data_IF_750122723972
#
_entry.id   IF_750122723972
#
_cell.length_a   1.000
_cell.length_b   1.000
_cell.length_c   1.000
_cell.angle_alpha   90.00
_cell.angle_beta   90.00
_cell.angle_gamma   90.00
#
_symmetry.space_group_name_H-M   'P 1'
#
loop_
_entity.id
_entity.type
_entity.pdbx_description
1 polymer ?
#
# COMPACT_ATOMS: atom_id res chain seq x y z
N UNK A 1 20.53 66.10 -6.88
CA UNK A 1 21.66 66.89 -7.14
C UNK A 1 22.81 65.33 -6.78
N UNK A 2 23.86 65.08 -7.35
CA UNK A 2 24.81 63.69 -7.38
C UNK A 2 25.57 64.07 -6.07
N UNK A 3 25.36 62.40 -6.19
CA UNK A 3 26.76 62.35 -5.52
C UNK A 3 26.74 61.11 -5.70
N UNK A 4 28.04 60.00 -6.27
CA UNK A 4 28.63 58.75 -6.55
C UNK A 4 29.42 58.72 -5.36
N UNK A 5 29.87 57.08 -4.71
CA UNK A 5 31.54 57.15 -4.65
C UNK A 5 30.90 55.12 -4.84
N UNK A 6 32.24 55.12 -5.37
CA UNK A 6 32.59 54.05 -6.00
C UNK A 6 33.67 52.93 -4.35
N UNK A 7 34.17 51.63 -5.41
CA UNK A 7 33.97 50.48 -4.07
C UNK A 7 36.27 50.81 -3.54
N UNK A 8 35.77 50.02 -2.42
CA UNK A 8 37.23 49.61 -2.17
C UNK A 8 37.82 48.13 -1.83
N UNK A 9 38.18 47.59 -2.42
CA UNK A 9 39.14 46.67 -2.16
C UNK A 9 40.26 46.64 -1.15
N UNK A 10 40.61 45.19 -0.40
CA UNK A 10 41.62 44.83 0.32
C UNK A 10 41.95 43.87 0.10
N UNK A 11 42.87 43.62 -0.73
CA UNK A 11 43.85 42.39 -0.41
C UNK A 11 44.75 42.61 0.44
N UNK A 12 45.35 41.42 1.47
CA UNK A 12 46.46 40.88 1.80
C UNK A 12 46.73 39.47 2.51
N UNK A 13 47.33 38.58 2.56
CA UNK A 13 48.39 38.08 2.73
C UNK A 13 48.60 36.76 2.92
N UNK A 14 49.66 35.52 2.40
CA UNK A 14 49.54 34.52 3.31
C UNK A 14 50.50 34.78 4.50
N UNK A 15 50.10 33.74 5.46
CA UNK A 15 51.34 33.57 6.29
C UNK A 15 51.23 31.67 6.23
N UNK A 16 52.32 30.65 6.11
CA UNK A 16 52.42 29.72 6.04
C UNK A 16 53.08 29.25 7.52
N UNK A 17 53.10 28.21 8.07
CA UNK A 17 53.77 27.83 8.82
C UNK A 17 53.48 26.39 8.79
N UNK A 18 54.80 25.35 9.10
CA UNK A 18 54.39 24.19 9.25
C UNK A 18 54.53 23.74 10.41
N UNK A 19 54.06 22.67 10.46
CA UNK A 19 54.63 21.24 11.53
C UNK A 19 53.42 20.55 12.04
N UNK A 20 53.06 19.41 12.11
CA UNK A 20 53.58 18.36 12.30
C UNK A 20 52.77 17.06 12.53
N UNK A 21 52.67 16.10 11.81
CA UNK A 21 52.24 14.59 12.42
C UNK A 21 50.85 14.89 13.71
N UNK A 22 49.59 14.09 12.86
CA UNK A 22 49.34 12.75 13.58
C UNK A 22 48.28 12.32 12.14
N UNK A 23 48.30 10.87 12.26
CA UNK A 23 47.38 9.77 11.33
C UNK A 23 46.07 10.06 11.67
N UNK A 24 45.74 10.17 10.41
CA UNK A 24 43.99 9.97 10.04
C UNK A 24 44.26 8.21 9.00
N UNK A 25 43.43 7.49 9.32
CA UNK A 25 43.29 6.23 7.91
C UNK A 25 42.88 6.98 6.84
N UNK A 26 43.08 6.46 5.80
CA UNK A 26 42.34 7.07 4.39
C UNK A 26 41.18 6.28 4.48
N UNK A 27 40.41 7.18 4.14
CA UNK A 27 38.80 7.17 3.98
C UNK A 27 38.50 6.51 2.40
N UNK A 28 39.18 5.57 1.95
CA UNK A 28 38.52 4.86 0.57
C UNK A 28 39.09 3.31 0.66
N UNK A 29 37.81 2.75 1.26
CA UNK A 29 37.44 1.57 0.79
C UNK A 29 36.81 0.73 1.42
N UNK A 30 35.61 2.02 1.57
CA UNK A 30 33.73 1.43 1.53
C UNK A 30 32.79 1.77 0.93
N UNK A 31 33.30 2.01 -0.23
CA UNK A 31 32.25 2.24 -1.13
C UNK A 31 31.71 1.31 -2.18
N UNK A 32 32.68 0.17 -2.16
CA UNK A 32 32.55 -0.56 -3.88
C UNK A 32 32.30 -2.25 -3.17
N UNK A 33 31.95 -2.79 -1.72
CA UNK A 33 31.83 -3.88 -1.53
C UNK A 33 30.18 -3.87 -1.19
N UNK A 34 29.27 -2.97 -1.22
CA UNK A 34 27.48 -2.89 -0.96
C UNK A 34 27.01 -2.85 -2.13
N UNK A 35 27.49 -2.64 -3.21
CA UNK A 35 26.65 -2.22 -4.42
C UNK A 35 26.85 -3.98 -5.50
N UNK A 36 27.95 -4.47 -5.20
CA UNK A 36 27.38 -6.40 -6.14
C UNK A 36 26.96 -7.42 -5.19
N UNK A 37 26.33 -6.90 -4.25
CA UNK A 37 25.58 -8.22 -3.40
C UNK A 37 23.81 -8.30 -3.99
N UNK A 38 23.12 -6.83 -4.57
CA UNK A 38 21.91 -7.05 -4.50
C UNK A 38 21.83 -7.18 -6.16
N UNK A 39 22.95 -7.94 -7.06
CA UNK A 39 22.60 -8.24 -8.73
C UNK A 39 21.96 -10.64 -8.77
N UNK A 40 22.17 -10.54 -8.03
CA UNK A 40 22.27 -12.53 -8.03
C UNK A 40 20.85 -12.83 -7.94
N UNK A 41 19.97 -12.23 -6.55
CA UNK A 41 18.87 -13.10 -6.65
C UNK A 41 17.19 -13.39 -7.33
N UNK A 42 17.38 -11.92 -7.79
CA UNK A 42 16.16 -12.21 -9.08
C UNK A 42 15.70 -13.14 -9.70
N UNK A 43 16.65 -13.97 -10.26
CA UNK A 43 16.74 -14.99 -10.76
C UNK A 43 15.61 -16.08 -10.73
N UNK A 44 14.65 -15.94 -11.65
CA UNK A 44 13.74 -17.35 -11.32
C UNK A 44 14.17 -18.81 -10.86
N UNK A 45 14.67 -18.47 -9.82
CA UNK A 45 15.28 -19.48 -9.06
C UNK A 45 14.42 -19.67 -7.44
N UNK A 46 13.77 -20.79 -7.53
CA UNK A 46 12.63 -21.19 -6.27
C UNK A 46 12.02 -22.88 -6.87
N UNK A 47 12.26 -23.40 -5.31
CA UNK A 47 11.96 -24.87 -5.33
C UNK A 47 10.72 -25.15 -6.00
N UNK A 48 9.46 -24.21 -5.50
CA UNK A 48 7.99 -24.50 -6.03
C UNK A 48 7.65 -23.65 -7.18
N UNK A 49 7.61 -23.86 -8.32
CA UNK A 49 7.01 -22.91 -9.63
C UNK A 49 5.83 -23.32 -9.61
N UNK A 50 4.99 -22.08 -9.96
CA UNK A 50 3.43 -21.95 -9.91
C UNK A 50 3.46 -21.55 -11.61
N UNK A 51 2.49 -22.03 -12.11
CA UNK A 51 1.93 -22.45 -13.54
C UNK A 51 0.72 -20.93 -13.82
N UNK A 52 1.15 -19.69 -13.73
CA UNK A 52 0.62 -18.73 -13.68
C UNK A 52 0.28 -17.78 -15.07
N UNK A 53 -0.18 -16.79 -15.21
CA UNK A 53 -0.43 -16.11 -16.20
C UNK A 53 0.75 -15.00 -16.24
N UNK A 54 1.37 -14.64 -16.77
CA UNK A 54 2.44 -13.61 -16.54
C UNK A 54 2.24 -13.12 -18.06
N UNK A 55 2.74 -11.15 -18.06
CA UNK A 55 2.39 -10.52 -18.92
C UNK A 55 3.71 -10.48 -20.01
N UNK A 56 4.59 -9.89 -19.16
CA UNK A 56 6.10 -10.62 -19.99
C UNK A 56 6.31 -12.55 -19.67
N UNK A 57 7.13 -13.07 -20.65
CA UNK A 57 7.49 -14.57 -20.71
C UNK A 57 9.11 -14.25 -19.60
N UNK A 58 9.35 -13.34 -19.45
CA UNK A 58 10.32 -13.41 -18.73
C UNK A 58 10.15 -13.32 -16.82
N UNK A 59 8.66 -12.84 -16.57
CA UNK A 59 8.73 -13.41 -15.36
C UNK A 59 8.09 -14.59 -14.89
N UNK A 60 8.70 -14.69 -13.34
CA UNK A 60 8.28 -16.14 -13.30
C UNK A 60 7.97 -16.40 -11.47
N UNK A 61 6.99 -16.85 -11.56
CA UNK A 61 6.26 -17.61 -10.20
C UNK A 61 6.78 -18.31 -9.49
N UNK A 62 6.23 -17.98 -8.11
CA UNK A 62 6.79 -18.98 -7.02
C UNK A 62 6.33 -19.23 -6.04
N UNK A 63 5.86 -20.05 -5.18
CA UNK A 63 5.17 -20.05 -3.98
C UNK A 63 6.31 -20.22 -2.93
N UNK A 64 6.24 -19.33 -2.27
CA UNK A 64 7.15 -18.79 -1.23
C UNK A 64 6.93 -19.38 0.09
N UNK A 65 5.29 -19.31 0.79
CA UNK A 65 5.29 -20.21 1.54
C UNK A 65 3.80 -20.48 1.45
N UNK A 66 3.42 -21.40 2.33
CA UNK A 66 1.66 -21.79 2.40
C UNK A 66 1.37 -22.61 3.73
N UNK A 67 0.79 -22.50 3.91
CA UNK A 67 -0.67 -23.07 5.70
C UNK A 67 -0.74 -21.90 6.22
N UNK A 68 -0.90 -20.38 5.60
CA UNK A 68 -0.70 -18.93 6.40
C UNK A 68 -2.40 -18.98 6.92
N UNK A 69 -2.88 -19.26 6.40
CA UNK A 69 -4.43 -19.05 6.77
C UNK A 69 -4.71 -18.46 5.67
N UNK A 70 -5.30 -16.99 6.67
CA UNK A 70 -5.70 -15.77 5.98
C UNK A 70 -4.55 -15.07 5.79
N UNK A 71 -3.76 -14.75 4.90
CA UNK A 71 -2.76 -13.82 4.73
C UNK A 71 -3.32 -12.65 4.48
N UNK A 72 -2.65 -11.82 5.31
CA UNK A 72 -3.15 -10.16 4.98
C UNK A 72 -2.22 -9.29 4.52
N UNK A 73 -1.90 -8.59 5.22
CA UNK A 73 -0.47 -7.35 4.83
C UNK A 73 1.00 -7.87 5.19
N UNK A 74 1.80 -7.85 4.68
CA UNK A 74 3.02 -8.32 4.58
C UNK A 74 4.56 -7.27 5.06
N UNK A 75 5.23 -7.48 5.46
CA UNK A 75 6.18 -6.19 5.70
C UNK A 75 7.45 -6.97 6.01
N UNK A 76 8.78 -6.91 5.06
CA UNK A 76 9.73 -7.57 5.31
C UNK A 76 10.50 -6.23 6.83
N UNK A 77 11.21 -7.44 7.34
CA UNK A 77 12.40 -6.84 8.26
C UNK A 77 13.81 -6.08 7.34
N UNK A 78 14.63 -5.81 8.23
CA UNK A 78 15.91 -5.27 7.66
C UNK A 78 16.56 -6.43 7.42
N UNK A 79 16.70 -7.58 8.39
CA UNK A 79 17.43 -9.13 7.96
C UNK A 79 16.67 -9.95 6.66
N UNK A 80 15.76 -9.42 6.00
CA UNK A 80 15.06 -10.15 5.33
C UNK A 80 13.96 -11.08 5.37
N UNK A 81 13.70 -11.49 6.81
CA UNK A 81 12.44 -12.01 6.86
C UNK A 81 11.27 -11.39 6.35
N UNK A 82 10.24 -12.07 6.59
CA UNK A 82 9.00 -11.37 5.90
C UNK A 82 8.02 -11.98 7.21
N UNK A 83 7.42 -10.73 7.73
CA UNK A 83 5.94 -11.00 8.43
C UNK A 83 5.00 -10.47 7.96
N UNK A 84 3.92 -11.13 8.25
CA UNK A 84 2.43 -11.74 7.69
C UNK A 84 1.49 -11.39 8.97
N UNK A 85 0.67 -10.55 8.86
CA UNK A 85 -0.41 -10.45 9.91
C UNK A 85 -1.76 -11.43 8.98
N UNK A 86 -2.01 -12.77 9.85
CA UNK A 86 -2.57 -13.89 9.31
C UNK A 86 -3.87 -14.19 10.58
N UNK A 87 -3.96 -13.25 11.49
CA UNK A 87 -4.34 -13.43 12.68
C UNK A 87 -3.64 -13.64 14.05
N UNK A 88 -2.51 -14.04 13.45
CA UNK A 88 -1.46 -13.64 14.47
C UNK A 88 -0.45 -12.54 13.49
N UNK A 89 0.91 -12.66 14.27
CA UNK A 89 1.87 -11.71 13.45
C UNK A 89 3.17 -13.39 13.53
N UNK A 90 2.97 -13.95 11.98
CA UNK A 90 4.00 -14.92 11.95
C UNK A 90 5.06 -14.07 10.84
N UNK A 91 6.14 -15.07 11.25
CA UNK A 91 7.16 -14.74 10.98
C UNK A 91 7.88 -15.97 9.69
N UNK A 92 7.86 -15.22 8.39
CA UNK A 92 9.08 -16.14 7.18
C UNK A 92 9.86 -16.16 7.05
N UNK A 93 11.14 -16.62 6.90
CA UNK A 93 12.40 -17.22 6.54
C UNK A 93 13.20 -17.96 5.41
N UNK A 94 14.32 -18.28 4.81
CA UNK A 94 14.73 -19.20 3.74
C UNK A 94 16.33 -18.85 4.51
N UNK A 95 16.55 -19.78 5.31
CA UNK A 95 17.99 -19.59 5.99
C UNK A 95 18.87 -20.94 4.98
N UNK A 96 18.12 -21.87 4.30
CA UNK A 96 18.24 -22.68 3.75
C UNK A 96 18.63 -22.59 1.98
N UNK A 97 18.02 -21.00 2.10
CA UNK A 97 18.24 -20.29 0.53
C UNK A 97 17.71 -21.37 -0.49
N UNK A 98 16.81 -21.91 -0.21
CA UNK A 98 16.31 -22.63 -1.53
C UNK A 98 15.11 -21.69 -2.05
N UNK A 99 15.17 -20.54 -1.48
CA UNK A 99 13.55 -19.36 -2.73
C UNK A 99 12.56 -19.29 -1.94
N UNK A 100 12.28 -20.65 -1.02
CA UNK A 100 10.83 -20.96 -0.04
C UNK A 100 10.98 -20.31 1.18
N UNK A 101 10.23 -20.18 2.14
CA UNK A 101 10.22 -20.55 3.67
C UNK A 101 9.47 -21.87 4.01
N UNK A 102 10.27 -22.60 4.41
CA UNK A 102 9.49 -24.37 4.53
C UNK A 102 9.37 -24.53 5.76
N UNK A 103 8.43 -25.62 6.67
CA UNK A 103 7.17 -25.58 7.18
C UNK A 103 8.69 -25.50 8.81
N UNK A 104 9.49 -25.93 8.64
CA UNK A 104 10.82 -25.34 9.75
C UNK A 104 11.48 -23.77 9.56
N UNK A 105 10.95 -22.97 8.89
CA UNK A 105 11.67 -21.73 8.32
C UNK A 105 9.96 -20.83 8.85
N UNK A 106 8.75 -21.21 8.80
CA UNK A 106 7.90 -20.80 9.50
C UNK A 106 7.56 -20.44 11.43
N UNK A 107 6.98 -19.30 11.73
CA UNK A 107 6.99 -19.43 13.43
C UNK A 107 6.06 -17.98 13.60
N UNK A 108 5.58 -18.47 14.59
CA UNK A 108 4.97 -17.15 15.37
C UNK A 108 5.68 -15.99 15.84
N UNK A 109 6.20 -14.88 15.73
CA UNK A 109 6.63 -14.23 16.10
C UNK A 109 5.89 -13.23 17.42
N UNK A 110 4.54 -12.92 17.47
CA UNK A 110 3.88 -12.73 18.25
C UNK A 110 1.91 -12.64 18.30
N UNK A 111 1.48 -12.75 19.26
CA UNK A 111 -0.16 -12.78 19.44
C UNK A 111 -0.84 -11.28 19.79
N UNK A 112 -1.96 -11.01 18.79
CA UNK A 112 -2.83 -10.08 20.07
C UNK A 112 -4.17 -10.69 19.83
N UNK A 113 -4.85 -9.70 20.24
CA UNK A 113 -6.94 -10.19 20.30
C UNK A 113 -7.17 -8.83 18.64
N UNK A 114 -7.27 -10.20 17.83
CA UNK A 114 -7.87 -9.77 17.01
C UNK A 114 -7.38 -9.54 15.65
N UNK A 115 -6.02 -9.76 15.61
CA UNK A 115 -4.97 -9.50 14.78
C UNK A 115 -6.03 -9.46 13.37
N UNK A 116 -6.26 -8.36 11.96
CA UNK A 116 -7.01 -9.10 10.76
C UNK A 116 -6.33 -8.80 9.57
N UNK A 117 -5.53 -7.63 9.57
CA UNK A 117 -5.08 -7.12 8.38
C UNK A 117 -3.61 -6.32 8.41
N UNK A 118 -3.56 -5.40 9.22
CA UNK A 118 -2.55 -4.56 8.81
C UNK A 118 -1.14 -4.97 9.69
N UNK A 119 0.12 -4.62 8.98
CA UNK A 119 1.67 -4.75 9.52
C UNK A 119 2.37 -3.75 9.37
N UNK A 120 3.42 -3.32 9.55
CA UNK A 120 4.70 -2.20 9.40
C UNK A 120 5.52 -2.44 10.51
N UNK A 121 6.85 -2.14 10.07
CA UNK A 121 7.99 -1.89 10.96
C UNK A 121 8.18 -0.45 11.35
N UNK A 122 8.47 -0.08 12.23
CA UNK A 122 9.02 1.62 12.33
C UNK A 122 10.02 2.40 11.77
N UNK A 123 9.87 3.01 11.56
CA UNK A 123 11.05 3.20 10.44
C UNK A 123 12.63 3.18 10.92
N UNK A 124 12.99 3.27 12.23
CA UNK A 124 14.26 2.66 12.28
C UNK A 124 14.29 1.44 13.11
N UNK A 125 13.07 0.57 12.51
CA UNK A 125 12.66 -0.87 12.64
C UNK A 125 13.24 -1.43 14.22
N UNK A 126 12.91 -0.58 15.03
CA UNK A 126 12.77 -0.92 16.73
C UNK A 126 11.28 -1.28 17.12
N UNK A 127 10.68 -1.94 16.09
CA UNK A 127 9.14 -1.72 16.62
C UNK A 127 8.28 -2.21 15.22
N UNK A 128 7.81 -3.83 15.69
CA UNK A 128 6.76 -3.75 14.54
C UNK A 128 5.56 -3.66 14.98
N UNK A 129 4.35 -3.13 14.27
CA UNK A 129 3.32 -3.04 14.41
C UNK A 129 2.61 -3.50 13.51
N UNK A 130 1.14 -4.18 14.40
CA UNK A 130 0.04 -5.15 13.40
C UNK A 130 -0.90 -4.53 14.04
N UNK A 131 -2.58 -4.38 13.35
CA UNK A 131 -3.58 -4.19 13.63
C UNK A 131 -4.84 -5.23 13.77
N UNK A 132 -5.52 -4.88 14.44
CA UNK A 132 -7.08 -5.52 14.34
C UNK A 132 -8.03 -4.44 13.85
N UNK A 133 -9.35 -4.68 13.75
CA UNK A 133 -10.38 -3.93 13.94
C UNK A 133 -10.33 -2.59 14.42
N UNK A 134 -10.28 -2.70 15.38
CA UNK A 134 -10.34 -2.10 16.69
C UNK A 134 -9.20 -1.05 17.55
N UNK A 135 -8.04 -1.92 17.06
CA UNK A 135 -6.85 -1.52 18.09
C UNK A 135 -5.35 -1.98 17.05
N UNK A 136 -4.28 -0.97 17.56
CA UNK A 136 -3.19 -1.18 16.99
C UNK A 136 -2.29 -1.44 18.21
N UNK A 137 -1.46 -2.71 17.81
CA UNK A 137 -0.70 -3.10 18.62
C UNK A 137 0.61 -2.76 18.38
N UNK A 138 1.94 -3.09 18.59
CA UNK A 138 3.36 -2.94 18.79
C UNK A 138 3.98 -3.77 19.31
N UNK A 139 5.15 -4.16 19.12
CA UNK A 139 6.00 -5.22 19.45
C UNK A 139 7.69 -4.80 19.45
N UNK A 140 8.51 -4.74 20.34
CA UNK A 140 10.24 -4.62 20.37
C UNK A 140 10.64 -5.29 19.27
N UNK A 141 11.24 -4.89 18.24
CA UNK A 141 11.86 -5.81 17.39
C UNK A 141 12.95 -5.62 17.44
N UNK A 142 14.18 -6.56 17.50
CA UNK A 142 15.54 -6.56 18.05
C UNK A 142 16.62 -7.57 17.17
N UNK A 143 15.69 -8.49 15.82
CA UNK A 143 16.28 -9.02 14.94
C UNK A 143 16.21 -10.23 15.04
N UNK A 144 15.29 -10.56 16.14
CA UNK A 144 14.61 -11.86 16.18
C UNK A 144 13.39 -12.53 15.87
N UNK A 145 13.10 -13.70 15.39
CA UNK A 145 11.98 -14.34 15.14
C UNK A 145 11.22 -14.21 16.24
N UNK A 146 11.11 -13.95 17.44
CA UNK A 146 10.11 -13.95 18.19
C UNK A 146 10.41 -12.93 19.75
N UNK A 147 8.85 -11.75 19.86
CA UNK A 147 9.11 -11.35 20.14
C UNK A 147 9.42 -11.17 21.76
N UNK A 148 10.35 -10.34 22.23
CA UNK A 148 11.06 -10.32 23.41
C UNK A 148 9.95 -10.04 24.63
N UNK A 149 9.03 -9.22 24.52
CA UNK A 149 8.06 -9.01 25.39
C UNK A 149 5.97 -8.80 24.70
N UNK A 150 5.19 -8.35 25.76
CA UNK A 150 4.21 -8.39 25.50
C UNK A 150 3.42 -7.38 24.55
N UNK A 151 2.59 -7.22 23.93
CA UNK A 151 1.92 -6.35 23.13
C UNK A 151 1.41 -5.28 23.75
N UNK A 152 2.20 -4.05 23.27
CA UNK A 152 1.76 -2.37 23.41
C UNK A 152 0.20 -1.92 22.67
N UNK A 153 -0.24 -1.60 23.43
CA UNK A 153 -1.45 -0.96 22.68
C UNK A 153 -1.19 0.34 22.09
N UNK A 154 -1.12 0.39 20.80
CA UNK A 154 -0.67 2.02 20.40
C UNK A 154 -1.74 3.06 20.12
N UNK A 155 -2.99 2.38 19.19
CA UNK A 155 -3.79 3.41 19.12
C UNK A 155 -5.07 2.50 19.41
N UNK A 156 -6.36 3.10 20.19
CA UNK A 156 -7.31 2.17 20.31
C UNK A 156 -8.39 2.79 20.21
N UNK A 157 -9.98 2.25 20.36
CA UNK A 157 -11.22 2.69 20.12
C UNK A 157 -11.35 3.13 18.82
N UNK A 158 -10.37 2.30 17.57
CA UNK A 158 -10.99 2.47 16.15
C UNK A 158 -12.69 1.81 16.34
N UNK A 159 -13.12 2.72 15.20
CA UNK A 159 -14.62 2.46 15.12
C UNK A 159 -14.67 0.41 14.12
N UNK A 160 -15.52 0.31 14.85
CA UNK A 160 -15.65 -1.23 14.61
C UNK A 160 -16.72 -1.09 13.24
N UNK A 161 -16.73 -2.67 13.14
CA UNK A 161 -17.62 -2.63 12.12
C UNK A 161 -17.59 -2.62 10.24
N UNK A 162 -18.12 -3.07 9.25
CA UNK A 162 -18.10 -2.88 8.01
C UNK A 162 -16.93 -3.25 7.08
N UNK A 163 -16.12 -2.34 6.68
CA UNK A 163 -14.82 -2.40 6.53
C UNK A 163 -13.67 -2.59 7.53
N UNK A 164 -13.61 -3.43 8.01
CA UNK A 164 -12.53 -3.28 9.86
C UNK A 164 -10.80 -3.58 9.24
N UNK A 165 -10.25 -3.87 7.59
CA UNK A 165 -9.07 -3.51 7.25
C UNK A 165 -8.74 -2.30 8.23
N UNK A 166 -7.39 -2.42 9.00
CA UNK A 166 -6.71 -1.28 9.69
C UNK A 166 -5.29 -1.13 8.69
N UNK A 167 -5.55 -0.91 7.84
CA UNK A 167 -3.76 -0.84 7.10
C UNK A 167 -3.01 0.18 7.65
N UNK A 168 -1.60 -0.10 7.89
CA UNK A 168 -0.45 0.54 8.64
C UNK A 168 0.65 0.78 7.17
N UNK A 169 1.16 2.53 7.24
CA UNK A 169 2.18 2.98 7.00
C UNK A 169 2.89 4.21 7.51
N UNK A 170 4.21 4.50 7.49
CA UNK A 170 4.81 5.34 7.99
C UNK A 170 5.72 6.10 7.06
N UNK A 171 5.41 7.94 7.33
CA UNK A 171 6.00 8.34 6.28
C UNK A 171 7.42 8.64 6.93
N UNK A 172 8.41 9.64 6.62
CA UNK A 172 9.70 9.65 6.35
C UNK A 172 9.98 10.39 8.49
N UNK A 173 9.49 11.35 9.16
CA UNK A 173 9.11 11.50 10.16
C UNK A 173 8.86 10.54 11.22
N UNK A 174 8.69 9.15 10.98
CA UNK A 174 7.47 8.02 11.72
C UNK A 174 6.04 8.39 12.11
N UNK A 175 5.55 9.24 11.21
CA UNK A 175 4.07 9.63 11.52
C UNK A 175 3.22 8.04 10.93
N UNK A 176 2.27 7.12 11.30
CA UNK A 176 1.27 6.68 11.64
C UNK A 176 -0.21 7.06 11.06
N UNK A 177 -0.29 6.75 9.42
CA UNK A 177 -1.13 6.27 9.09
C UNK A 177 -2.28 5.47 8.79
N UNK A 178 -2.79 5.24 8.98
CA UNK A 178 -4.57 4.49 9.27
C UNK A 178 -5.54 4.56 9.03
N UNK A 179 -6.08 4.17 7.65
CA UNK A 179 -7.61 4.04 6.69
C UNK A 179 -8.56 3.37 7.73
N UNK A 180 -9.32 3.77 7.68
CA UNK A 180 -10.90 3.42 8.46
C UNK A 180 -12.21 3.81 7.64
N UNK A 181 -12.39 2.23 7.00
CA UNK A 181 -13.71 2.06 5.54
C UNK A 181 -14.83 2.39 6.65
N UNK A 182 -15.90 2.45 5.57
CA UNK A 182 -17.50 2.85 5.78
C UNK A 182 -17.65 1.47 6.73
N UNK A 183 -18.79 1.58 7.19
CA UNK A 183 -19.83 0.70 7.99
C UNK A 183 -20.28 -0.59 7.51
N UNK A 184 -21.16 0.28 6.24
CA UNK A 184 -21.73 -1.00 5.07
C UNK A 184 -21.40 -0.33 3.79
N UNK A 185 -21.75 -1.19 3.15
CA UNK A 185 -21.65 -0.53 1.35
C UNK A 185 -21.92 0.64 0.85
N UNK A 186 -23.07 1.29 1.26
CA UNK A 186 -24.02 2.93 1.61
C UNK A 186 -24.16 2.97 3.23
N UNK A 187 -23.18 3.51 3.16
CA UNK A 187 -22.89 3.89 4.66
C UNK A 187 -24.28 5.51 4.95
N UNK A 188 -25.23 5.36 5.70
CA UNK A 188 -26.19 6.51 5.75
C UNK A 188 -25.96 6.96 6.94
N UNK A 189 -25.15 6.09 8.44
CA UNK A 189 -24.89 6.56 9.73
C UNK A 189 -24.26 8.03 9.93
N UNK A 190 -24.63 8.78 11.04
CA UNK A 190 -24.72 9.94 11.13
C UNK A 190 -23.82 10.32 12.22
N UNK A 191 -22.80 10.97 12.70
CA UNK A 191 -21.69 11.62 11.68
C UNK A 191 -20.77 10.68 11.05
N UNK A 192 -20.66 10.00 9.90
CA UNK A 192 -19.81 9.40 9.05
C UNK A 192 -18.73 9.76 8.98
N UNK A 193 -18.27 11.05 8.59
CA UNK A 193 -17.47 11.42 8.19
C UNK A 193 -16.39 12.23 9.11
N UNK A 194 -16.83 11.83 10.57
CA UNK A 194 -16.25 12.35 11.77
C UNK A 194 -15.30 11.05 11.93
N UNK A 195 -15.47 10.18 11.88
CA UNK A 195 -14.82 8.71 12.75
C UNK A 195 -14.65 7.32 11.61
N UNK A 196 -15.60 7.49 9.97
CA UNK A 196 -15.51 6.91 9.14
C UNK A 196 -15.13 7.28 8.37
N UNK A 197 -14.85 6.12 6.84
CA UNK A 197 -14.24 7.11 5.73
C UNK A 197 -13.71 7.85 5.34
N UNK A 198 -12.13 7.22 6.15
CA UNK A 198 -11.40 8.67 6.07
C UNK A 198 -9.58 7.74 6.31
N UNK A 199 -8.68 8.66 6.26
CA UNK A 199 -7.41 8.03 6.36
C UNK A 199 -6.81 9.28 7.67
N UNK A 200 -6.99 8.52 9.02
CA UNK A 200 -5.84 9.59 10.40
C UNK A 200 -4.27 9.26 10.09
N UNK A 201 -3.65 10.33 10.43
CA UNK A 201 -2.33 10.28 10.82
C UNK A 201 -1.82 10.91 12.67
N UNK A 202 -1.44 9.49 13.01
CA UNK A 202 -0.98 9.91 14.17
C UNK A 202 0.59 9.89 14.74
N UNK A 203 1.31 11.15 15.36
CA UNK A 203 2.68 11.30 16.06
C UNK A 203 2.87 9.83 17.28
N UNK A 204 3.21 9.08 16.59
CA UNK A 204 3.77 7.99 17.92
C UNK A 204 4.57 8.64 18.50
N UNK A 205 4.69 8.74 19.84
CA UNK A 205 5.57 9.18 20.95
C UNK A 205 6.31 7.65 21.01
N UNK A 206 7.77 8.13 21.79
CA UNK A 206 8.64 7.25 22.44
C UNK A 206 8.60 6.07 23.08
N UNK A 207 7.16 7.10 24.17
CA UNK A 207 6.88 6.23 25.25
C UNK A 207 5.42 6.65 24.88
N UNK A 208 4.05 5.52 24.51
CA UNK A 208 2.87 5.16 24.68
C UNK A 208 2.16 5.48 25.80
N UNK A 209 1.18 6.14 26.40
CA UNK A 209 0.17 6.65 27.13
C UNK A 209 -0.31 5.27 27.45
N UNK A 210 -0.06 5.44 29.04
CA UNK A 210 -1.23 3.91 29.60
C UNK A 210 -2.14 4.04 28.69
N UNK A 211 -2.74 2.72 28.42
CA UNK A 211 -3.53 2.57 27.75
C UNK A 211 -3.90 3.11 26.27
N UNK A 212 -2.70 3.57 25.91
CA UNK A 212 -2.68 3.68 24.28
C UNK A 212 -3.08 4.85 24.07
N UNK A 213 -3.03 5.67 22.77
CA UNK A 213 -3.48 6.63 22.15
C UNK A 213 -4.98 6.47 21.82
N UNK A 214 -6.23 7.35 22.15
CA UNK A 214 -7.43 7.52 21.43
C UNK A 214 -7.63 7.66 20.12
N UNK A 215 -8.30 6.74 19.13
CA UNK A 215 -8.58 7.18 17.47
C UNK A 215 -8.62 8.28 17.41
N UNK A 216 -10.19 9.16 18.06
CA UNK A 216 -9.86 10.60 17.76
C UNK A 216 -9.45 11.28 18.55
N UNK A 217 -7.95 11.21 18.69
CA UNK A 217 -6.92 12.31 18.71
C UNK A 217 -6.32 12.33 17.63
N UNK A 218 -6.22 11.71 16.89
CA UNK A 218 -5.22 11.26 15.68
C UNK A 218 -5.98 12.57 14.70
N UNK A 219 -5.00 12.98 13.65
CA UNK A 219 -5.83 14.33 12.82
C UNK A 219 -6.18 13.48 11.83
N UNK A 220 -7.52 14.10 11.28
CA UNK A 220 -7.53 13.47 9.70
C UNK A 220 -7.37 13.78 8.93
N UNK A 221 -6.28 12.97 7.80
CA UNK A 221 -5.40 13.43 7.50
C UNK A 221 -6.55 13.89 5.57
N UNK A 222 -7.47 12.77 5.38
CA UNK A 222 -8.41 12.73 4.28
C UNK A 222 -9.73 11.92 4.51
N UNK A 223 -10.82 12.49 3.94
CA UNK A 223 -12.28 11.98 4.30
C UNK A 223 -12.96 12.12 2.76
N UNK A 224 -13.96 11.45 2.51
CA UNK A 224 -14.95 10.56 1.27
C UNK A 224 -14.48 9.72 0.82
N UNK A 225 -13.92 8.59 1.66
CA UNK A 225 -12.96 7.55 0.96
C UNK A 225 -13.45 6.39 1.84
N UNK A 226 -14.77 5.51 0.73
CA UNK A 226 -15.36 4.41 1.07
C UNK A 226 -14.73 3.16 1.93
N UNK A 227 -13.54 2.87 1.13
CA UNK A 227 -12.55 1.88 1.87
C UNK A 227 -11.29 2.06 0.86
N UNK A 228 -10.37 2.95 1.29
CA UNK A 228 -9.19 3.09 0.86
C UNK A 228 -8.49 1.96 1.22
N UNK A 229 -8.28 0.94 1.02
CA UNK A 229 -7.51 -0.14 1.74
C UNK A 229 -6.17 -0.25 1.54
N UNK A 230 -5.70 -0.49 0.65
CA UNK A 230 -4.34 -0.33 -0.09
C UNK A 230 -3.64 1.27 0.44
N UNK A 231 -2.72 1.08 1.36
CA UNK A 231 -1.91 2.65 1.61
C UNK A 231 0.14 2.52 1.20
N UNK A 232 0.47 3.79 1.00
CA UNK A 232 1.68 3.39 0.52
C UNK A 232 2.25 4.81 0.87
N UNK A 233 3.13 5.34 0.90
CA UNK A 233 4.28 6.39 1.25
C UNK A 233 5.63 6.24 0.31
N UNK A 234 5.21 7.56 -0.80
CA UNK A 234 6.43 7.56 -1.67
C UNK A 234 7.56 7.90 -1.06
N UNK A 235 8.69 7.86 -2.01
CA UNK A 235 9.90 8.59 -1.75
C UNK A 235 9.74 10.45 -1.20
N UNK A 236 8.84 11.27 -1.59
CA UNK A 236 8.63 12.26 -1.51
C UNK A 236 7.44 12.92 -0.28
N UNK A 237 7.65 11.81 0.30
CA UNK A 237 6.55 11.40 1.30
C UNK A 237 4.83 11.94 1.40
N UNK A 238 4.32 11.80 -0.33
CA UNK A 238 3.15 11.31 -0.64
C UNK A 238 2.55 10.12 -0.03
N UNK A 239 1.40 10.48 0.46
CA UNK A 239 0.65 8.95 0.76
C UNK A 239 -0.11 8.79 -0.48
N UNK A 240 -0.11 7.74 -1.28
CA UNK A 240 -1.03 6.74 -2.41
C UNK A 240 -1.99 6.11 -1.36
N UNK A 241 -3.11 5.89 -1.81
CA UNK A 241 -4.23 4.59 -2.05
C UNK A 241 -4.59 4.45 -2.78
N UNK A 242 -5.54 2.88 -2.88
CA UNK A 242 -6.19 2.66 -4.03
C UNK A 242 -7.82 2.47 -2.95
N UNK A 243 -8.77 2.50 -3.35
CA UNK A 243 -10.17 2.45 -3.12
C UNK A 243 -10.85 1.53 -3.51
N UNK A 244 -11.78 0.52 -2.29
CA UNK A 244 -12.76 -0.31 -3.12
C UNK A 244 -14.21 0.89 -3.35
N UNK A 245 -14.95 0.81 -4.48
CA UNK A 245 -16.05 1.14 -4.95
C UNK A 245 -17.43 0.83 -4.08
N UNK A 246 -18.24 1.19 -4.48
CA UNK A 246 -19.58 0.78 -3.88
C UNK A 246 -20.19 -0.27 -4.57
N UNK A 247 -20.73 -1.44 -4.12
CA UNK A 247 -21.31 -2.66 -4.79
C UNK A 247 -23.26 -2.13 -4.92
N UNK A 248 -23.51 -2.39 -5.89
CA UNK A 248 -24.99 -3.02 -6.44
C UNK A 248 -25.68 -1.12 -6.85
N UNK A 249 -24.63 -0.29 -7.42
CA UNK A 249 -24.29 0.62 -8.11
C UNK A 249 -25.87 0.58 -9.16
N UNK A 250 -26.74 1.75 -8.82
CA UNK A 250 -27.86 2.08 -9.67
C UNK A 250 -27.97 3.46 -9.73
N UNK A 251 -27.96 4.03 -11.41
CA UNK A 251 -28.44 5.30 -11.42
C UNK A 251 -29.53 5.79 -12.05
N UNK A 252 -30.64 6.12 -11.82
CA UNK A 252 -31.45 6.07 -13.29
C UNK A 252 -31.56 7.12 -14.42
N UNK A 253 -30.35 8.04 -14.31
CA UNK A 253 -29.61 8.97 -15.48
C UNK A 253 -29.46 8.04 -16.42
N UNK A 254 -28.54 6.62 -16.24
CA UNK A 254 -27.99 6.37 -16.80
C UNK A 254 -28.60 4.78 -17.15
N UNK A 255 -29.96 4.54 -17.10
CA UNK A 255 -30.86 3.51 -17.44
C UNK A 255 -30.93 2.72 -16.53
N UNK A 256 -30.88 3.13 -14.95
CA UNK A 256 -31.02 2.27 -13.39
C UNK A 256 -29.31 1.35 -13.08
N UNK A 257 -29.96 -0.10 -13.50
CA UNK A 257 -28.52 -0.53 -12.94
C UNK A 257 -27.87 -0.91 -13.73
N UNK A 258 -26.12 0.04 -13.51
CA UNK A 258 -24.85 0.33 -14.05
C UNK A 258 -23.86 -0.54 -13.04
N UNK A 259 -24.42 -1.48 -12.01
CA UNK A 259 -23.13 -1.80 -11.52
C UNK A 259 -21.73 -2.85 -11.19
N UNK A 260 -22.20 -3.40 -12.88
CA UNK A 260 -21.12 -4.49 -13.45
C UNK A 260 -20.02 -3.82 -13.64
N UNK A 261 -20.25 -2.79 -14.68
CA UNK A 261 -18.48 -1.92 -14.71
C UNK A 261 -18.37 -0.69 -14.11
N UNK A 262 -19.22 -0.18 -12.68
CA UNK A 262 -19.36 0.95 -12.38
C UNK A 262 -19.59 0.77 -10.66
N UNK A 263 -18.88 1.36 -9.50
CA UNK A 263 -18.09 2.37 -10.20
C UNK A 263 -16.73 2.05 -10.35
N UNK A 264 -15.77 3.32 -10.69
CA UNK A 264 -14.47 2.80 -10.76
C UNK A 264 -14.02 2.41 -9.41
N UNK A 265 -13.24 1.60 -9.31
CA UNK A 265 -12.10 1.77 -8.45
C UNK A 265 -11.01 3.25 -8.52
N UNK A 266 -10.50 3.23 -7.46
CA UNK A 266 -9.38 4.36 -7.47
C UNK A 266 -8.33 4.30 -7.37
N UNK A 267 -7.21 4.97 -7.94
CA UNK A 267 -5.44 5.03 -7.09
C UNK A 267 -5.88 6.56 -6.85
N UNK A 268 -5.56 6.80 -5.80
CA UNK A 268 -5.55 8.29 -4.79
C UNK A 268 -4.30 8.82 -5.02
N UNK A 269 -3.72 9.80 -4.88
CA UNK A 269 -3.16 10.89 -4.28
C UNK A 269 -3.75 11.67 -3.26
N UNK A 270 -3.38 10.89 -2.03
CA UNK A 270 -4.11 11.63 -0.75
C UNK A 270 -3.34 12.25 -0.03
N UNK A 271 -3.83 13.42 -0.33
CA UNK A 271 -2.82 15.05 0.60
C UNK A 271 -3.31 15.37 1.41
N UNK A 272 -2.56 15.36 2.41
CA UNK A 272 -2.83 15.58 3.66
C UNK A 272 -3.25 17.44 4.24
N UNK A 273 -4.16 17.63 3.20
CA UNK A 273 -4.44 19.24 4.14
C UNK A 273 -5.63 18.93 4.96
N UNK A 274 -6.39 17.59 5.55
CA UNK A 274 -6.98 17.44 5.74
C UNK A 274 -8.47 17.94 5.73
N UNK A 275 -8.50 19.27 4.71
CA UNK A 275 -9.71 19.54 4.19
C UNK A 275 -10.31 18.57 2.60
N UNK A 276 -9.49 17.79 2.27
CA UNK A 276 -9.97 17.16 0.81
C UNK A 276 -10.92 16.32 1.25
N UNK A 277 -11.74 15.94 0.20
CA UNK A 277 -12.86 14.91 0.59
C UNK A 277 -12.95 14.41 -0.88
N UNK A 278 -13.13 13.64 -0.89
CA UNK A 278 -13.05 12.09 -1.82
C UNK A 278 -14.17 11.53 -2.56
N UNK A 279 -15.17 12.34 -2.23
CA UNK A 279 -16.36 11.73 -2.75
C UNK A 279 -17.24 11.04 -1.93
N UNK A 280 -17.04 9.82 -1.65
CA UNK A 280 -17.94 8.81 -0.66
C UNK A 280 -18.54 10.05 0.58
N UNK A 281 -20.11 9.79 1.30
CA UNK A 281 -20.36 8.53 0.45
C UNK A 281 -21.83 9.59 -0.55
N UNK A 282 -21.51 10.77 -1.25
CA UNK A 282 -21.85 11.68 -1.72
C UNK A 282 -22.03 11.45 -3.83
N UNK A 283 -20.25 11.09 -3.72
CA UNK A 283 -20.47 10.95 -5.22
C UNK A 283 -19.54 9.72 -5.74
N UNK A 284 -19.24 8.69 -6.79
CA UNK A 284 -18.91 7.90 -7.41
C UNK A 284 -18.25 8.20 -8.41
N UNK A 285 -17.18 7.42 -8.75
CA UNK A 285 -16.53 7.55 -9.83
C UNK A 285 -16.70 6.79 -11.06
N UNK A 286 -17.05 7.27 -12.06
CA UNK A 286 -17.58 6.43 -13.25
C UNK A 286 -16.12 5.65 -13.75
N UNK A 287 -16.22 4.70 -14.04
CA UNK A 287 -15.47 3.95 -14.72
C UNK A 287 -15.49 3.86 -16.29
N UNK A 288 -17.33 2.94 -16.88
CA UNK A 288 -17.86 2.50 -17.97
C UNK A 288 -19.34 3.16 -17.48
N UNK A 289 -19.44 4.25 -18.14
CA UNK A 289 -21.12 4.54 -18.05
C UNK A 289 -21.57 4.45 -19.68
N UNK A 290 -22.62 4.32 -20.55
CA UNK A 290 -22.93 4.92 -21.59
C UNK A 290 -23.36 5.94 -21.46
N UNK A 291 -23.14 6.77 -22.53
CA UNK A 291 -23.15 8.21 -22.28
C UNK A 291 -22.79 9.46 -21.06
N UNK A 292 -22.01 8.31 -20.65
CA UNK A 292 -20.75 9.33 -19.36
C UNK A 292 -20.43 10.09 -19.99
N UNK A 293 -19.15 10.39 -19.01
CA UNK A 293 -18.01 11.60 -19.50
C UNK A 293 -16.91 10.93 -19.39
N UNK A 294 -16.49 9.60 -19.65
CA UNK A 294 -15.66 8.82 -19.22
C UNK A 294 -15.00 8.97 -17.49
N UNK A 295 -13.97 7.83 -17.70
CA UNK A 295 -13.34 6.93 -16.37
C UNK A 295 -12.59 8.21 -15.53
N UNK A 296 -13.43 8.37 -14.46
CA UNK A 296 -12.73 9.44 -13.12
C UNK A 296 -13.66 10.63 -13.09
N UNK A 297 -14.61 10.88 -13.87
CA UNK A 297 -15.94 11.41 -13.68
C UNK A 297 -16.37 11.29 -12.19
N UNK A 298 -16.67 12.46 -11.45
CA UNK A 298 -17.51 11.78 -10.41
C UNK A 298 -19.20 12.49 -10.69
N UNK A 299 -20.20 11.70 -10.09
CA UNK A 299 -21.23 11.31 -10.33
C UNK A 299 -21.78 11.67 -8.68
N UNK A 300 -22.86 12.46 -8.58
CA UNK A 300 -23.96 12.35 -7.59
C UNK A 300 -24.73 11.06 -7.54
N UNK A 301 -24.24 9.76 -5.92
CA UNK A 301 -25.26 9.03 -5.57
C UNK A 301 -26.36 9.46 -5.43
N UNK A 302 -27.34 8.49 -5.93
CA UNK A 302 -28.90 8.91 -5.97
C UNK A 302 -29.28 8.52 -4.56
N UNK A 303 -28.52 7.72 -3.62
CA UNK A 303 -29.11 7.79 -2.41
C UNK A 303 -29.01 9.11 -1.21
N UNK A 304 -27.56 9.91 -2.06
CA UNK A 304 -27.53 11.53 -1.01
C UNK A 304 -27.75 12.39 -2.22
N UNK A 305 -29.03 12.23 -3.31
CA UNK A 305 -28.96 13.89 -4.18
C UNK A 305 -29.52 15.09 -3.44
N UNK A 306 -30.01 14.86 -2.60
CA UNK A 306 -30.93 15.53 -2.01
C UNK A 306 -29.63 16.52 -0.80
N UNK A 307 -28.34 15.79 -0.69
CA UNK A 307 -27.08 16.62 -0.55
C UNK A 307 -26.25 17.24 -1.40
N UNK A 308 -26.00 16.77 -2.54
CA UNK A 308 -25.36 17.51 -3.58
C UNK A 308 -25.70 17.12 -5.18
N UNK A 309 -24.79 17.16 -5.90
CA UNK A 309 -26.33 16.97 -7.25
C UNK A 309 -24.50 16.61 -8.24
N UNK A 310 -24.61 16.56 -9.28
CA UNK A 310 -23.66 16.06 -10.55
C UNK A 310 -22.32 17.31 -10.28
N UNK A 311 -23.19 18.39 -10.13
CA UNK A 311 -22.38 19.55 -10.64
C UNK A 311 -21.44 19.81 -9.45
N UNK A 312 -22.05 19.66 -7.92
CA UNK A 312 -21.27 19.78 -7.00
C UNK A 312 -20.08 18.81 -6.88
N UNK A 313 -20.37 17.35 -7.48
CA UNK A 313 -19.28 16.10 -7.79
C UNK A 313 -18.52 16.51 -8.36
N UNK A 314 -18.74 17.07 -9.65
CA UNK A 314 -17.27 17.56 -10.83
C UNK A 314 -17.04 18.56 -10.58
N UNK A 315 -17.15 19.45 -9.13
CA UNK A 315 -16.40 20.49 -8.98
C UNK A 315 -14.88 20.14 -7.98
N UNK A 316 -13.71 20.20 -8.58
CA UNK A 316 -12.71 19.94 -8.37
C UNK A 316 -12.13 20.60 -6.71
N UNK A 317 -12.70 21.55 -6.41
CA UNK A 317 -12.80 22.04 -5.33
C UNK A 317 -14.09 21.51 -4.31
N UNK A 318 -14.89 20.90 -4.56
CA UNK A 318 -15.91 19.94 -3.21
C UNK A 318 -15.13 18.62 -3.36
N UNK A 319 -14.97 17.61 -4.61
CA UNK A 319 -14.14 16.92 -4.73
C UNK A 319 -13.14 16.37 -5.45
N UNK A 320 -12.19 15.87 -4.74
CA UNK A 320 -10.57 15.75 -5.03
C UNK A 320 -10.71 14.23 -6.71
N UNK A 321 -10.50 14.58 -7.35
CA UNK A 321 -10.79 13.71 -7.95
C UNK A 321 -9.49 12.19 -8.21
N UNK A 322 -9.85 11.39 -8.52
CA UNK A 322 -8.31 9.81 -8.63
C UNK A 322 -7.41 10.42 -9.33
N UNK A 323 -6.49 10.05 -9.20
CA UNK A 323 -5.24 9.61 -9.87
C UNK A 323 -5.36 9.20 -11.04
N UNK A 324 -6.32 8.14 -10.84
CA UNK A 324 -6.37 6.99 -12.07
C UNK A 324 -7.50 5.99 -11.30
N UNK A 325 -8.37 6.34 -12.32
CA UNK A 325 -10.45 5.20 -12.28
C UNK A 325 -9.73 3.97 -12.76
N UNK A 326 -9.79 2.83 -12.33
CA UNK A 326 -9.24 1.49 -12.59
C UNK A 326 -10.80 1.07 -12.85
N UNK A 327 -10.66 -0.25 -13.45
CA UNK A 327 -11.72 -1.18 -13.49
C UNK A 327 -12.85 -1.43 -12.17
N UNK A 328 -13.91 -1.32 -12.57
CA UNK A 328 -15.21 -1.69 -11.43
C UNK A 328 -15.02 -2.89 -10.76
N UNK A 329 -14.97 -3.48 -9.60
CA UNK A 329 -15.07 -4.81 -8.89
C UNK A 329 -13.41 -5.11 -9.18
N UNK A 330 -12.93 -4.63 -8.94
CA UNK A 330 -11.38 -5.41 -9.22
C UNK A 330 -10.83 -5.52 -7.70
N UNK A 331 -11.67 -4.50 -6.75
CA UNK A 331 -11.03 -4.71 -5.30
C UNK A 331 -9.66 -4.57 -4.98
N UNK A 332 -8.81 -3.52 -5.13
CA UNK A 332 -7.29 -3.06 -4.94
C UNK A 332 -7.36 -3.07 -3.26
N UNK A 333 -5.95 -3.69 -2.84
CA UNK A 333 -5.98 -3.70 -1.85
C UNK A 333 -4.71 -4.07 -0.94
N UNK A 334 -3.75 -3.62 -1.68
CA UNK A 334 -2.57 -3.30 -1.56
C UNK A 334 -1.27 -2.67 -2.78
N UNK A 335 -1.18 -1.82 -2.10
CA UNK A 335 -0.22 -1.10 -3.39
C UNK A 335 1.57 -0.68 -2.89
N UNK A 336 2.20 -0.80 -3.92
CA UNK A 336 3.76 -0.68 -3.49
C UNK A 336 4.28 0.21 -4.41
N UNK A 337 4.86 1.34 -4.98
CA UNK A 337 5.79 1.34 -6.11
C UNK A 337 7.03 0.46 -5.56
N UNK A 338 6.93 0.08 -7.23
CA UNK A 338 8.65 -0.70 -7.93
C UNK A 338 9.41 0.19 -7.53
N UNK A 339 10.48 0.08 -6.61
CA UNK A 339 12.08 0.87 -6.70
C UNK A 339 12.96 0.50 -7.46
N UNK A 340 12.74 -1.26 -7.54
CA UNK A 340 14.16 -2.46 -7.59
C UNK A 340 14.38 -2.42 -9.28
N UNK A 341 15.84 -3.07 -9.90
CA UNK A 341 16.28 -2.93 -11.21
C UNK A 341 16.24 -4.28 -11.35
N UNK A 342 15.60 -5.33 -10.74
CA UNK A 342 15.10 -6.33 -11.40
C UNK A 342 13.95 -6.73 -12.08
N UNK A 343 12.76 -5.71 -12.10
CA UNK A 343 11.76 -6.42 -13.00
C UNK A 343 11.95 -5.10 -13.77
N UNK A 344 11.27 -5.16 -15.09
CA UNK A 344 10.78 -3.95 -16.33
C UNK A 344 9.74 -2.89 -15.52
N UNK A 345 9.81 -2.61 -14.07
CA UNK A 345 8.76 -1.88 -13.65
C UNK A 345 9.29 -0.69 -12.53
N UNK A 346 10.66 -0.65 -12.79
CA UNK A 346 11.11 0.70 -12.00
C UNK A 346 10.15 1.99 -12.23
N UNK A 347 9.94 2.28 -10.84
CA UNK A 347 8.57 3.74 -10.70
C UNK A 347 7.31 3.12 -11.02
N UNK A 348 6.81 2.21 -11.30
CA UNK A 348 5.41 2.04 -11.41
C UNK A 348 5.28 1.88 -9.86
N UNK A 349 3.70 1.69 -10.17
CA UNK A 349 2.94 1.36 -8.68
C UNK A 349 2.74 -0.40 -9.18
N UNK A 350 2.95 -1.12 -8.42
CA UNK A 350 2.04 -2.43 -8.28
C UNK A 350 1.42 -2.72 -7.33
N UNK A 351 0.35 -3.19 -7.52
CA UNK A 351 -1.08 -3.00 -7.50
C UNK A 351 -1.78 -4.71 -6.83
N UNK A 352 -2.07 -5.29 -5.50
CA UNK A 352 -2.70 -6.67 -5.35
C UNK A 352 -4.38 -6.50 -5.58
N UNK A 353 -4.83 -7.21 -6.29
CA UNK A 353 -5.94 -6.90 -6.96
C UNK A 353 -6.82 -8.34 -6.56
N UNK A 354 -7.49 -8.11 -5.46
CA UNK A 354 -8.21 -9.10 -5.09
C UNK A 354 -9.53 -9.64 -5.66
N UNK A 355 -9.95 -9.25 -6.62
CA UNK A 355 -11.44 -9.66 -7.39
C UNK A 355 -12.73 -9.41 -6.88
N UNK A 356 -13.45 -9.50 -8.24
CA UNK A 356 -15.05 -8.82 -7.56
C UNK A 356 -15.89 -10.24 -7.13
N UNK A 357 -16.71 -9.69 -6.45
CA UNK A 357 -17.98 -10.71 -5.94
C UNK A 357 -19.24 -9.96 -6.37
N UNK A 358 -19.50 -8.95 -6.86
CA UNK A 358 -20.53 -7.89 -7.42
C UNK A 358 -20.53 -7.78 -8.98
N UNK A 359 -19.93 -8.93 -9.74
CA UNK A 359 -19.68 -8.39 -11.18
C UNK A 359 -20.07 -10.01 -11.81
N UNK A 360 -20.47 -10.06 -13.03
CA UNK A 360 -20.83 -11.35 -13.47
C UNK A 360 -20.67 -10.44 -14.99
N UNK A 361 -19.55 -11.15 -16.01
CA UNK A 361 -18.18 -12.22 -15.49
C UNK A 361 -17.68 -11.49 -14.32
N UNK A 362 -16.88 -12.56 -13.27
CA UNK A 362 -15.97 -12.02 -12.27
C UNK A 362 -14.46 -11.34 -12.79
N UNK A 363 -14.32 -10.61 -12.47
CA UNK A 363 -12.95 -9.64 -12.74
C UNK A 363 -11.92 -10.05 -11.48
N UNK A 364 -10.68 -9.22 -12.15
CA UNK A 364 -9.54 -9.26 -10.74
C UNK A 364 -8.99 -10.60 -10.22
N UNK A 365 -8.54 -10.61 -9.04
CA UNK A 365 -7.86 -11.85 -8.82
C UNK A 365 -6.52 -11.76 -9.29
N UNK A 366 -5.45 -10.76 -9.33
CA UNK A 366 -4.61 -10.72 -10.31
C UNK A 366 -3.14 -9.99 -9.61
N UNK A 367 -2.35 -9.91 -9.73
CA UNK A 367 -1.27 -8.53 -9.48
C UNK A 367 -1.20 -7.43 -11.22
N UNK A 368 -1.66 -6.30 -10.77
CA UNK A 368 -1.74 -5.12 -11.85
C UNK A 368 -0.82 -3.95 -11.63
N UNK A 369 -0.61 -3.41 -12.03
CA UNK A 369 1.17 -2.48 -12.67
C UNK A 369 0.23 -1.22 -13.45
N UNK A 370 0.19 -0.11 -12.30
CA UNK A 370 0.18 1.23 -13.06
C UNK A 370 1.16 1.68 -13.46
N UNK A 371 1.14 2.09 -14.52
CA UNK A 371 2.44 2.96 -15.59
C UNK A 371 2.40 4.05 -15.56
N UNK A 372 3.87 5.10 -14.87
CA UNK A 372 3.66 6.04 -15.55
C UNK A 372 4.47 6.84 -16.65
N UNK A 373 4.19 7.70 -17.30
CA UNK A 373 4.53 8.43 -17.88
C UNK A 373 4.49 10.28 -18.26
N UNK A 374 5.64 10.81 -17.89
CA UNK A 374 5.43 12.03 -16.93
C UNK A 374 4.98 12.79 -15.98
N UNK A 375 5.44 11.58 -14.99
CA UNK A 375 4.72 11.89 -13.41
C UNK A 375 3.14 11.32 -13.49
N UNK A 376 2.07 10.95 -14.52
CA UNK A 376 1.17 10.20 -14.65
C UNK A 376 0.84 8.97 -14.79
N UNK A 377 -0.43 8.27 -14.42
CA UNK A 377 -0.44 7.11 -14.38
C UNK A 377 -1.29 6.85 -15.86
N UNK A 378 -1.11 6.44 -16.73
CA UNK A 378 -1.58 6.66 -18.67
C UNK A 378 -2.31 5.19 -18.30
N UNK A 379 -2.05 4.01 -17.55
CA UNK A 379 -2.56 2.94 -18.12
C UNK A 379 -2.34 1.99 -16.67
N UNK A 380 -3.40 1.39 -16.29
CA UNK A 380 -3.29 -0.28 -15.76
C UNK A 380 -3.63 -1.35 -16.03
N UNK A 381 -2.54 -2.30 -15.86
CA UNK A 381 -2.40 -3.09 -17.06
C UNK A 381 -2.18 -4.78 -15.56
N UNK A 382 -2.86 -5.75 -16.02
CA UNK A 382 -2.47 -6.64 -15.46
C UNK A 382 -0.99 -7.55 -15.54
N UNK A 383 -0.43 -7.79 -14.90
CA UNK A 383 1.24 -8.32 -14.55
C UNK A 383 1.02 -9.97 -14.28
N UNK A 384 0.59 -10.14 -13.62
CA UNK A 384 0.29 -11.72 -12.92
C UNK A 384 -1.13 -12.37 -12.96
N UNK A 385 -1.27 -13.26 -13.28
CA UNK A 385 -2.68 -13.81 -13.02
C UNK A 385 -2.93 -15.35 -13.24
N UNK A 386 -4.50 -15.74 -13.14
CA UNK A 386 -4.59 -16.92 -13.52
C UNK A 386 -4.49 -17.23 -14.90
N UNK A 387 -3.70 -18.38 -15.13
CA UNK A 387 -3.20 -19.06 -16.79
C UNK A 387 -4.68 -19.70 -17.10
N UNK A 388 -5.54 -19.19 -18.52
CA UNK A 388 -6.32 -20.20 -18.58
C UNK A 388 -6.31 -20.79 -19.75
N UNK A 389 -6.77 -22.35 -20.02
CA UNK A 389 -6.13 -23.64 -20.86
C UNK A 389 -5.95 -23.14 -22.31
N UNK A 390 -5.71 -21.62 -22.81
CA UNK A 390 -5.07 -21.76 -24.10
C UNK A 390 -4.01 -20.96 -23.82
N UNK A 391 -3.71 -20.71 -22.68
CA UNK A 391 -2.31 -19.73 -22.44
C UNK A 391 -2.47 -18.21 -22.07
N UNK A 392 -3.86 -17.50 -22.10
CA UNK A 392 -4.40 -16.21 -22.22
C UNK A 392 -4.07 -16.01 -20.72
N UNK A 393 -4.38 -15.18 -20.20
CA UNK A 393 -5.13 -14.28 -18.94
C UNK A 393 -6.73 -14.61 -18.46
N UNK A 394 -6.65 -15.01 -17.37
CA UNK A 394 -7.94 -15.25 -16.77
C UNK A 394 -8.57 -14.86 -15.98
N UNK A 395 -9.84 -14.17 -15.67
CA UNK A 395 -10.21 -12.77 -14.03
C UNK A 395 -10.76 -13.83 -13.68
N UNK A 396 -10.71 -13.54 -12.00
CA UNK A 396 -11.79 -13.63 -11.13
C UNK A 396 -12.37 -15.00 -10.62
N UNK A 397 -11.31 -16.21 -11.31
CA UNK A 397 -11.08 -16.92 -10.94
C UNK A 397 -9.94 -18.06 -10.14
N UNK A 398 -9.00 -17.34 -10.10
CA UNK A 398 -7.77 -17.54 -10.23
C UNK A 398 -8.16 -18.07 -8.42
N UNK A 399 -7.50 -19.15 -7.95
CA UNK A 399 -6.88 -19.93 -6.35
C UNK A 399 -6.61 -19.03 -5.73
N UNK A 400 -5.79 -18.28 -6.32
CA UNK A 400 -5.35 -16.91 -5.17
C UNK A 400 -5.97 -15.79 -5.35
N UNK A 401 -6.59 -14.87 -3.96
CA UNK A 401 -6.71 -13.55 -4.10
C UNK A 401 -5.61 -13.36 -3.47
N UNK A 402 -5.24 -12.08 -4.31
CA UNK A 402 -3.86 -11.17 -3.74
C UNK A 402 -4.26 -9.92 -2.93
N UNK A 403 -3.89 -10.08 -1.92
CA UNK A 403 -3.89 -8.68 -0.84
C UNK A 403 -3.10 -7.76 -0.78
N UNK A 404 -1.79 -7.98 -0.49
CA UNK A 404 -0.99 -7.32 -0.46
C UNK A 404 0.15 -7.89 -1.33
N UNK A 405 1.05 -6.57 -1.72
CA UNK A 405 2.27 -6.61 -2.47
C UNK A 405 3.64 -5.51 -2.03
N UNK A 406 4.63 -6.21 -1.71
CA UNK A 406 5.72 -5.76 -1.53
C UNK A 406 7.03 -6.13 -2.12
N UNK A 407 8.02 -5.27 -2.41
CA UNK A 407 9.32 -5.55 -2.90
C UNK A 407 10.35 -6.27 -1.56
N UNK A 408 10.49 -7.42 -2.06
CA UNK A 408 11.62 -7.94 -1.15
C UNK A 408 13.21 -7.00 -1.41
N UNK A 409 13.71 -7.49 -0.40
CA UNK A 409 15.43 -7.09 -0.19
C UNK A 409 16.40 -7.77 -1.42
N UNK A 410 16.05 -8.71 -2.17
CA UNK A 410 16.25 -9.65 -3.05
C UNK A 410 15.67 -8.64 -4.76
N UNK A 411 14.76 -7.46 -4.45
CA UNK A 411 14.35 -7.10 -5.24
C UNK A 411 13.42 -7.75 -6.00
N UNK A 412 13.26 -8.94 -5.78
CA UNK A 412 11.76 -9.41 -6.13
C UNK A 412 10.47 -9.05 -5.33
N UNK A 413 9.54 -9.42 -6.13
CA UNK A 413 7.78 -9.02 -5.70
C UNK A 413 7.55 -10.18 -5.25
N UNK A 414 6.51 -9.74 -3.84
CA UNK A 414 5.85 -10.94 -3.17
C UNK A 414 4.87 -10.23 -3.09
N UNK A 415 3.54 -11.27 -2.93
CA UNK A 415 2.40 -10.86 -2.83
C UNK A 415 1.65 -11.98 -1.64
N UNK A 416 0.78 -11.48 -0.94
CA UNK A 416 -0.24 -12.09 -0.03
C UNK A 416 -1.11 -12.95 -0.46
N UNK A 417 -1.73 -14.07 -0.39
CA UNK A 417 -2.92 -14.71 -1.07
C UNK A 417 -4.01 -15.13 0.25
N UNK A 418 -4.89 -14.26 0.71
CA UNK A 418 -5.87 -14.83 1.83
C UNK A 418 -6.68 -16.29 1.61
N UNK A 419 -7.25 -16.55 0.54
CA UNK A 419 -8.02 -17.46 -0.07
C UNK A 419 -7.09 -18.76 0.13
N UNK A 420 -5.94 -19.08 -0.10
CA UNK A 420 -5.06 -20.83 0.07
C UNK A 420 -4.42 -20.86 1.11
N UNK A 421 -4.01 -19.14 1.83
CA UNK A 421 -2.77 -18.55 2.74
C UNK A 421 -1.69 -18.81 1.92
N UNK A 422 -0.92 -18.42 1.28
CA UNK A 422 0.08 -18.61 0.71
C UNK A 422 0.85 -17.32 0.52
N UNK A 423 2.10 -17.13 0.58
CA UNK A 423 2.87 -15.86 -0.18
C UNK A 423 3.61 -16.37 -1.53
N UNK A 424 3.58 -15.57 -2.58
CA UNK A 424 4.08 -16.01 -4.02
C UNK A 424 5.41 -14.96 -3.96
N UNK A 425 6.31 -15.70 -4.58
CA UNK A 425 7.71 -14.52 -5.04
C UNK A 425 7.07 -14.74 -6.26
N UNK A 426 7.73 -12.85 -7.09
CA UNK A 426 7.72 -12.84 -8.41
C UNK A 426 8.94 -12.35 -9.28
N UNK A 427 9.80 -13.51 -9.63
CA UNK A 427 11.11 -12.80 -10.06
C UNK A 427 11.51 -12.80 -11.30
N UNK A 428 12.38 -12.50 -12.34
CA UNK A 428 12.38 -12.52 -14.04
C UNK A 428 13.40 -12.64 -14.08
N UNK A 429 14.05 -13.33 -15.33
CA UNK A 429 14.72 -14.05 -16.03
C UNK A 429 15.50 -12.79 -17.10
N UNK A 430 16.76 -12.87 -16.80
CA UNK A 430 17.47 -11.73 -17.28
C UNK A 430 18.30 -12.28 -18.68
#
# INVERSE_FOLDING_TARGET
>A
MRLLVVPTSILLALAACSSSDSNVPDSKEVTENTVKKEAVLANCTGSSPYDAWVADPKLCVYVYATGLGSARQIAFAPNGDLFVNNGNVTVLWDDNKNGQSDSDETGTFATASGLNHGIAFSRDAKFLYASSGTTIYRWAYDGGRQATGSAEVVVKNIPSGGHSARTLVFDSQGRLYVNVGSNANVDTSQPLLDTRAQVRRFAIPSTIPSGGIDYSSGEVFAKGMRNENGLFIDAQDRLWGVENGRDNLSDPDFGGDIHNENPAEEINVVDGTGSKFYGYPYCYSEYKIPGGKGPGTQWADQTFTHNHDDAWCQNPANVHPPAFAMQGHWAPLGLIQYTGTSLPYANDLLIAVHGSWNRSPATGRLIARAHFENGKIVSVDPIVGEKNGSGGLQQGTWDARPVDVRQGPDGAVYFSDDQSGRVFKVGYRQ
#
